data_IF_141973117928
#
_entry.id   IF_141973117928
#
_cell.length_a   1.000
_cell.length_b   1.000
_cell.length_c   1.000
_cell.angle_alpha   90.00
_cell.angle_beta   90.00
_cell.angle_gamma   90.00
#
_symmetry.space_group_name_H-M   'P 1'
#
loop_
_entity.id
_entity.type
_entity.pdbx_description
1 polymer ?
#
# COMPACT_ATOMS: atom_id res chain seq x y z
N UNK A 1 23.39 7.08 -18.37
CA UNK A 1 23.83 8.15 -17.50
C UNK A 1 23.75 9.59 -17.76
N UNK A 2 24.25 9.97 -17.47
CA UNK A 2 23.69 11.88 -17.50
C UNK A 2 24.82 12.51 -17.71
N UNK A 3 24.24 13.44 -19.28
CA UNK A 3 25.67 14.03 -19.65
C UNK A 3 25.88 15.12 -19.86
N UNK A 4 26.39 16.08 -19.61
CA UNK A 4 27.10 17.69 -19.09
C UNK A 4 27.08 17.71 -17.85
N UNK A 5 26.17 16.73 -16.71
CA UNK A 5 26.77 17.47 -15.34
C UNK A 5 26.90 15.72 -14.35
N UNK A 6 28.65 15.98 -13.90
CA UNK A 6 29.36 15.40 -13.37
C UNK A 6 28.59 15.07 -12.43
N UNK A 7 28.17 16.20 -11.46
CA UNK A 7 27.36 16.02 -10.17
C UNK A 7 26.40 15.60 -9.76
N UNK A 8 25.29 15.85 -11.01
CA UNK A 8 24.00 14.63 -10.72
C UNK A 8 24.41 13.09 -11.13
N UNK A 9 25.48 12.94 -12.30
CA UNK A 9 26.13 11.78 -12.38
C UNK A 9 26.52 10.95 -11.22
N UNK A 10 27.23 11.58 -10.31
CA UNK A 10 27.96 11.29 -9.13
C UNK A 10 26.76 11.09 -8.16
N UNK A 11 25.80 11.86 -8.04
CA UNK A 11 24.87 11.59 -6.39
C UNK A 11 23.90 10.51 -7.43
N UNK A 12 23.70 10.31 -8.85
CA UNK A 12 22.56 9.37 -9.08
C UNK A 12 23.30 7.61 -8.98
N UNK A 13 24.81 7.33 -8.93
CA UNK A 13 25.50 6.45 -8.43
C UNK A 13 25.71 6.49 -7.10
N UNK A 14 25.64 7.20 -6.59
CA UNK A 14 25.36 7.03 -4.89
C UNK A 14 24.15 6.82 -4.60
N UNK A 15 22.88 6.89 -5.00
CA UNK A 15 21.84 6.42 -4.75
C UNK A 15 21.35 5.05 -5.22
N UNK A 16 21.87 4.61 -6.35
CA UNK A 16 22.01 3.45 -6.89
C UNK A 16 22.92 2.43 -5.84
N UNK A 17 24.05 2.95 -5.12
CA UNK A 17 24.78 1.87 -4.90
C UNK A 17 23.82 1.70 -3.39
N UNK A 18 23.17 2.76 -2.53
CA UNK A 18 22.69 2.42 -1.66
C UNK A 18 21.34 1.76 -1.55
N UNK A 19 20.53 1.53 -2.50
CA UNK A 19 19.62 0.88 -2.64
C UNK A 19 20.28 -0.62 -3.17
N UNK A 20 20.79 -0.60 -4.41
CA UNK A 20 22.04 -2.06 -3.77
C UNK A 20 22.75 -2.45 -3.12
N UNK A 21 22.89 -2.08 -1.88
CA UNK A 21 23.77 -2.44 -0.60
C UNK A 21 22.09 -2.86 0.07
N UNK A 22 21.56 -2.08 -0.02
CA UNK A 22 19.60 -2.41 0.74
C UNK A 22 19.27 -3.68 0.12
N UNK A 23 19.10 -3.62 -1.27
CA UNK A 23 18.20 -5.26 -1.97
C UNK A 23 19.14 -5.13 -3.18
N UNK A 24 19.61 -6.54 -2.87
CA UNK A 24 20.42 -7.09 -3.80
C UNK A 24 19.98 -8.40 -4.16
N UNK A 25 20.27 -9.28 -4.90
CA UNK A 25 20.10 -11.04 -5.25
C UNK A 25 20.76 -11.46 -3.47
N UNK A 26 21.79 -11.34 -3.04
CA UNK A 26 22.31 -11.39 -1.71
C UNK A 26 21.42 -11.48 -0.73
N UNK A 27 20.56 -10.92 -0.80
CA UNK A 27 18.85 -10.44 0.15
C UNK A 27 17.95 -11.36 -0.38
N UNK A 28 17.74 -11.58 -1.43
CA UNK A 28 16.84 -12.65 -2.07
C UNK A 28 16.04 -13.46 -1.07
N UNK A 29 16.50 -14.59 -0.76
CA UNK A 29 16.43 -15.53 0.72
C UNK A 29 15.96 -15.26 1.89
N UNK A 30 16.29 -13.60 2.49
CA UNK A 30 15.89 -12.57 3.09
C UNK A 30 13.70 -12.91 3.21
N UNK A 31 13.58 -12.96 4.23
CA UNK A 31 11.93 -12.72 4.56
C UNK A 31 12.04 -10.85 5.43
N UNK A 32 12.52 -9.99 4.42
CA UNK A 32 12.30 -8.77 4.63
C UNK A 32 11.98 -8.00 3.75
N UNK A 33 11.58 -7.05 3.78
CA UNK A 33 10.95 -5.81 3.48
C UNK A 33 12.42 -4.78 2.80
N UNK A 34 11.86 -3.72 2.27
CA UNK A 34 12.79 -1.97 2.19
C UNK A 34 12.55 -1.87 3.40
N UNK A 35 13.61 -1.18 4.42
CA UNK A 35 13.55 -0.14 5.22
C UNK A 35 13.49 0.92 5.07
N UNK A 36 12.45 1.67 4.78
CA UNK A 36 12.24 3.15 4.42
C UNK A 36 13.71 3.80 4.81
N UNK A 37 14.47 4.31 5.28
CA UNK A 37 15.88 4.66 4.77
C UNK A 37 17.31 3.94 5.00
N UNK A 38 16.91 2.36 4.27
CA UNK A 38 17.91 2.21 3.58
C UNK A 38 18.68 1.21 5.04
N UNK A 39 19.86 0.41 4.76
CA UNK A 39 21.04 0.01 5.75
C UNK A 39 21.68 1.47 6.28
N UNK A 40 21.87 2.37 5.51
CA UNK A 40 22.54 3.42 6.14
C UNK A 40 21.40 4.68 7.32
N UNK A 41 20.68 4.71 7.42
CA UNK A 41 19.75 5.50 7.86
C UNK A 41 19.63 5.35 9.36
N UNK A 42 19.26 6.11 9.85
CA UNK A 42 19.01 6.07 11.35
C UNK A 42 17.97 5.77 11.78
N UNK A 43 16.47 6.50 11.57
CA UNK A 43 15.95 6.63 11.28
C UNK A 43 14.39 5.25 10.69
N UNK A 44 13.23 5.70 11.47
CA UNK A 44 12.21 4.49 11.65
C UNK A 44 12.70 3.15 11.95
N UNK A 45 13.84 3.04 13.01
CA UNK A 45 14.37 1.89 13.22
C UNK A 45 14.67 0.40 12.10
N UNK A 46 14.71 1.05 11.13
CA UNK A 46 14.97 -0.34 9.71
C UNK A 46 13.59 -0.96 9.78
N UNK A 47 12.74 -0.36 9.92
CA UNK A 47 11.05 -0.50 9.29
C UNK A 47 10.75 -0.03 8.00
N UNK A 48 9.55 -1.31 7.64
CA UNK A 48 8.74 -1.13 5.98
C UNK A 48 7.81 -0.53 6.05
N UNK A 49 8.07 0.42 5.38
CA UNK A 49 6.57 1.50 5.01
C UNK A 49 6.05 1.45 3.46
N UNK A 50 6.01 2.64 3.22
CA UNK A 50 5.03 2.44 1.72
C UNK A 50 6.69 2.68 0.67
N UNK A 51 7.86 3.18 1.12
CA UNK A 51 9.19 3.75 0.21
C UNK A 51 9.24 2.31 -0.63
N UNK A 52 8.63 1.30 -0.36
CA UNK A 52 9.13 0.63 -1.65
C UNK A 52 8.02 0.74 -2.90
N UNK A 53 7.18 1.50 -2.91
CA UNK A 53 6.53 2.40 -3.82
C UNK A 53 7.27 3.27 -5.14
N UNK A 54 8.50 3.82 -4.36
CA UNK A 54 9.66 4.87 -5.24
C UNK A 54 11.06 3.28 -4.92
N UNK A 55 10.99 2.88 -4.91
CA UNK A 55 12.56 1.61 -5.23
C UNK A 55 11.66 0.92 -6.05
N UNK A 56 10.70 0.02 -5.87
CA UNK A 56 10.06 -0.94 -6.89
C UNK A 56 10.68 -0.73 -8.33
N UNK A 57 10.16 0.34 -8.80
CA UNK A 57 10.18 0.62 -10.52
C UNK A 57 11.64 0.35 -10.33
N UNK A 58 12.49 1.04 -10.04
CA UNK A 58 13.86 0.38 -10.72
C UNK A 58 14.57 -0.67 -10.31
N UNK A 59 14.13 -1.73 -8.72
CA UNK A 59 14.47 -3.01 -8.83
C UNK A 59 13.71 -3.56 -9.64
N UNK A 60 12.29 -3.57 -10.41
CA UNK A 60 11.46 -4.23 -11.28
C UNK A 60 12.11 -4.45 -12.40
N UNK A 61 12.63 -3.18 -13.20
CA UNK A 61 13.52 -2.93 -14.68
C UNK A 61 14.86 -3.58 -14.59
N UNK A 62 15.72 -3.86 -13.10
CA UNK A 62 16.99 -4.14 -13.23
C UNK A 62 17.59 -5.60 -12.69
N UNK A 63 16.24 -5.65 -11.45
CA UNK A 63 16.59 -7.29 -10.60
C UNK A 63 14.87 -7.30 -10.61
N UNK A 64 14.01 -7.80 -11.43
CA UNK A 64 13.03 -8.53 -10.59
C UNK A 64 12.93 -9.93 -10.19
N UNK A 65 13.84 -10.29 -9.81
CA UNK A 65 13.62 -11.55 -9.21
C UNK A 65 13.91 -10.97 -7.54
N UNK A 66 14.70 -9.96 -7.31
CA UNK A 66 14.79 -9.25 -5.86
C UNK A 66 13.39 -8.82 -5.46
N UNK A 67 13.03 -7.78 -6.56
CA UNK A 67 11.25 -7.22 -6.18
C UNK A 67 10.20 -7.93 -6.26
N UNK A 68 10.13 -9.59 -6.53
CA UNK A 68 9.25 -10.99 -6.36
C UNK A 68 9.96 -11.39 -4.76
N UNK A 69 11.06 -11.33 -4.54
CA UNK A 69 11.67 -11.46 -2.89
C UNK A 69 10.88 -10.77 -2.07
N UNK A 70 11.21 -9.28 -1.86
CA UNK A 70 10.88 -8.22 -1.52
C UNK A 70 8.86 -8.54 -1.12
N UNK A 71 7.96 -8.51 -2.55
CA UNK A 71 6.70 -8.68 -2.67
C UNK A 71 6.38 -10.07 -1.75
N UNK A 72 7.02 -10.67 -1.39
CA UNK A 72 7.09 -12.22 -0.31
C UNK A 72 7.29 -12.10 0.86
N UNK A 73 7.65 -10.92 1.51
CA UNK A 73 7.51 -10.55 2.56
C UNK A 73 6.14 -9.91 3.31
N UNK A 74 5.74 -9.22 2.06
CA UNK A 74 3.99 -8.53 1.98
C UNK A 74 3.40 -9.57 2.10
N UNK A 75 3.48 -11.04 1.23
CA UNK A 75 2.38 -11.87 0.90
C UNK A 75 2.24 -12.93 2.62
N UNK A 76 3.53 -13.28 2.69
CA UNK A 76 3.95 -14.58 4.37
C UNK A 76 3.05 -13.34 5.12
N UNK A 77 2.37 -11.74 5.23
CA UNK A 77 2.35 -11.71 6.60
C UNK A 77 0.45 -10.64 6.09
N UNK A 78 -0.33 -11.70 5.37
CA UNK A 78 -1.52 -11.71 4.90
C UNK A 78 -2.44 -11.89 6.53
N UNK A 79 -2.32 -12.89 7.28
CA UNK A 79 -2.33 -13.34 8.34
C UNK A 79 -2.74 -11.67 8.84
N UNK A 80 -1.57 -11.43 9.37
CA UNK A 80 -1.55 -10.37 10.62
C UNK A 80 -2.50 -8.93 9.59
N UNK A 81 -2.35 -8.64 8.70
CA UNK A 81 -2.92 -7.80 7.94
C UNK A 81 -4.93 -8.02 7.86
N UNK A 82 -4.99 -9.43 7.87
CA UNK A 82 -6.32 -9.89 7.95
C UNK A 82 -6.59 -9.38 9.53
N UNK A 83 -5.85 -10.25 10.76
CA UNK A 83 -6.26 -9.88 11.95
C UNK A 83 -6.58 -8.29 12.14
N UNK A 84 -5.21 -7.37 11.73
CA UNK A 84 -5.28 -5.98 11.98
C UNK A 84 -6.60 -5.25 11.45
N UNK A 85 -7.30 -5.99 10.23
CA UNK A 85 -8.34 -5.46 9.21
C UNK A 85 -9.51 -6.13 10.30
N UNK A 86 -9.82 -7.12 10.91
CA UNK A 86 -11.18 -7.27 11.61
C UNK A 86 -10.48 -6.35 12.95
N UNK A 87 -9.48 -6.47 13.82
CA UNK A 87 -9.45 -5.46 14.94
C UNK A 87 -9.77 -3.96 14.62
N UNK A 88 -9.43 -3.71 13.91
CA UNK A 88 -10.22 -2.22 13.51
C UNK A 88 -11.63 -2.18 12.71
N UNK A 89 -12.26 -3.31 13.03
CA UNK A 89 -13.73 -3.45 12.29
C UNK A 89 -13.95 -3.32 10.89
N UNK A 90 -13.02 -4.06 9.59
CA UNK A 90 -12.66 -4.23 8.40
C UNK A 90 -12.81 -5.67 8.28
N UNK A 91 -12.62 -5.84 6.57
CA UNK A 91 -12.80 -6.78 6.26
C UNK A 91 -11.44 -7.17 5.32
N UNK A 92 -11.11 -8.16 4.96
CA UNK A 92 -9.75 -8.51 3.96
C UNK A 92 -8.25 -8.06 4.44
N UNK A 93 -7.38 -7.47 3.58
CA UNK A 93 -5.96 -6.80 4.56
C UNK A 93 -5.36 -5.67 4.26
N UNK A 94 -5.80 -5.13 5.62
CA UNK A 94 -4.85 -3.95 6.18
C UNK A 94 -3.53 -4.25 6.71
N UNK A 95 -3.06 -3.92 5.96
CA UNK A 95 -1.56 -3.95 6.39
C UNK A 95 -1.35 -2.48 7.05
N UNK A 96 0.08 -2.93 7.94
CA UNK A 96 0.23 -1.91 9.15
C UNK A 96 1.17 -1.02 8.10
N UNK A 97 0.94 0.66 8.70
CA UNK A 97 1.74 1.51 8.29
C UNK A 97 3.38 1.74 8.73
N UNK A 98 3.44 0.98 9.68
CA UNK A 98 5.21 0.87 9.98
C UNK A 98 5.07 -0.58 10.54
N UNK A 99 5.79 -1.90 9.51
CA UNK A 99 5.69 -3.26 9.56
C UNK A 99 7.27 -3.37 10.46
N UNK A 100 7.38 -4.04 10.72
CA UNK A 100 8.72 -5.49 11.40
C UNK A 100 8.61 -6.31 11.00
N UNK A 101 9.34 -7.44 11.35
CA UNK A 101 9.56 -8.77 11.11
C UNK A 101 8.35 -9.40 11.45
N UNK A 102 7.49 -9.42 12.46
CA UNK A 102 6.18 -10.13 12.23
C UNK A 102 5.31 -9.35 11.78
N UNK A 103 4.94 -8.47 11.16
CA UNK A 103 3.63 -7.64 9.77
C UNK A 103 3.13 -6.98 10.45
N UNK A 104 3.09 -6.72 12.25
CA UNK A 104 2.02 -5.96 12.80
C UNK A 104 2.29 -4.50 12.86
N UNK A 105 1.46 -3.63 13.49
CA UNK A 105 1.43 -2.28 13.24
C UNK A 105 3.10 -2.08 14.61
N UNK A 106 3.71 -1.28 14.12
CA UNK A 106 4.63 -0.71 15.02
C UNK A 106 5.06 1.12 15.08
N UNK A 107 4.09 1.67 14.49
CA UNK A 107 3.37 3.31 15.46
C UNK A 107 3.99 2.86 16.25
N UNK A 108 4.81 3.91 16.73
CA UNK A 108 4.48 4.64 18.00
C UNK A 108 3.15 4.88 19.09
N UNK A 109 2.67 5.11 19.96
CA UNK A 109 1.15 5.79 20.57
C UNK A 109 1.49 7.24 20.76
N UNK A 110 2.67 7.72 21.01
CA UNK A 110 2.92 9.21 21.37
C UNK A 110 4.01 9.48 20.68
N UNK A 111 4.19 10.62 20.35
CA UNK A 111 5.06 11.16 19.74
C UNK A 111 5.64 12.73 20.35
N UNK A 112 6.95 12.89 20.54
CA UNK A 112 7.38 14.03 21.07
C UNK A 112 7.72 15.26 20.05
N UNK A 113 7.29 16.23 20.05
CA UNK A 113 7.36 17.48 18.95
C UNK A 113 8.29 17.94 19.57
N UNK A 114 9.33 18.05 18.73
CA UNK A 114 11.15 18.56 19.93
C UNK A 114 10.62 20.10 19.57
N UNK A 115 9.96 21.10 18.82
CA UNK A 115 10.12 22.51 18.42
C UNK A 115 9.04 23.02 19.47
N UNK A 116 7.72 22.06 20.46
CA UNK A 116 7.22 22.40 21.12
C UNK A 116 7.71 21.95 22.47
N UNK A 117 8.11 20.71 22.63
CA UNK A 117 8.43 19.85 23.68
C UNK A 117 7.41 18.82 24.17
N UNK A 118 6.07 19.14 23.73
CA UNK A 118 5.24 18.36 23.89
C UNK A 118 5.04 16.77 23.43
N UNK A 119 4.17 16.18 24.20
CA UNK A 119 4.15 14.68 23.71
C UNK A 119 2.58 14.56 23.26
N UNK A 120 2.46 14.27 22.03
CA UNK A 120 0.94 13.81 21.55
C UNK A 120 0.96 12.78 21.13
N UNK A 121 -0.35 12.19 20.36
CA UNK A 121 -0.86 11.13 20.35
C UNK A 121 -0.61 11.15 18.93
N UNK A 122 0.05 9.93 18.58
CA UNK A 122 0.51 8.97 17.09
C UNK A 122 -0.47 8.69 16.20
N UNK A 123 -0.78 9.75 15.18
CA UNK A 123 -1.80 9.04 14.19
C UNK A 123 -1.76 8.53 13.09
N UNK A 124 0.00 8.15 12.71
CA UNK A 124 0.65 7.34 11.50
C UNK A 124 -0.35 6.51 11.92
N UNK A 125 -0.57 5.28 12.43
CA UNK A 125 -1.34 4.07 11.96
C UNK A 125 -2.63 4.19 11.07
N UNK A 126 -3.31 5.29 11.07
CA UNK A 126 -4.14 6.03 10.10
C UNK A 126 -3.83 5.98 8.52
N UNK A 127 -2.36 5.63 8.70
CA UNK A 127 -2.00 5.94 7.05
C UNK A 127 -2.12 4.82 5.79
N UNK A 128 -3.20 4.16 5.80
CA UNK A 128 -3.86 3.22 5.09
C UNK A 128 -3.74 3.42 3.76
N UNK A 129 -3.33 3.95 3.30
CA UNK A 129 -2.86 4.38 1.91
C UNK A 129 -1.10 3.25 1.40
N UNK A 130 -0.75 2.78 2.52
CA UNK A 130 0.39 1.35 2.57
C UNK A 130 -0.50 0.36 1.86
N UNK A 131 -1.40 -0.25 2.06
CA UNK A 131 -2.21 -1.04 1.35
C UNK A 131 -2.59 -0.77 -0.02
N UNK A 132 -2.90 0.65 -0.40
CA UNK A 132 -2.90 0.76 -1.42
C UNK A 132 -1.42 0.89 -2.49
N UNK A 133 -0.22 0.99 -1.35
CA UNK A 133 1.31 0.68 -2.37
C UNK A 133 1.33 -0.31 -2.55
N UNK A 134 0.77 -1.31 -1.58
CA UNK A 134 1.21 -2.86 -1.78
C UNK A 134 0.73 -3.26 -2.85
N UNK A 135 -1.10 -3.44 -3.18
CA UNK A 135 -1.35 -3.34 -3.98
C UNK A 135 -1.23 -3.06 -5.50
N UNK A 136 -0.38 -1.65 -5.68
CA UNK A 136 0.57 -1.46 -6.71
C UNK A 136 1.70 -1.81 -7.20
N UNK A 137 2.52 -1.97 -6.24
CA UNK A 137 3.46 -2.57 -6.46
C UNK A 137 2.96 -4.09 -7.01
N UNK A 138 2.91 -4.85 -6.46
CA UNK A 138 2.08 -6.13 -7.06
C UNK A 138 1.63 -5.96 -8.68
N UNK A 139 0.92 -5.17 -9.07
CA UNK A 139 -0.02 -4.89 -10.42
C UNK A 139 1.18 -4.10 -11.50
N UNK A 140 2.17 -3.48 -10.59
CA UNK A 140 2.86 -3.10 -11.31
C UNK A 140 4.40 -4.13 -11.80
N UNK A 141 4.37 -5.13 -10.57
CA UNK A 141 5.57 -6.28 -10.76
C UNK A 141 5.10 -6.86 -11.99
N UNK A 142 3.88 -7.38 -11.87
CA UNK A 142 2.74 -8.32 -12.56
C UNK A 142 3.13 -7.92 -14.14
N UNK A 143 2.85 -6.75 -14.37
CA UNK A 143 2.55 -5.74 -15.32
C UNK A 143 3.77 -5.70 -16.29
N UNK A 144 4.92 -5.53 -15.68
CA UNK A 144 6.46 -5.32 -15.91
C UNK A 144 7.29 -6.75 -16.42
N UNK A 145 6.81 -7.60 -15.33
CA UNK A 145 7.84 -8.74 -15.86
C UNK A 145 6.91 -9.73 -16.65
N UNK A 146 5.87 -10.21 -16.68
CA UNK A 146 4.77 -11.01 -16.99
C UNK A 146 5.01 -11.94 -16.27
N UNK A 147 5.35 -12.33 -15.12
CA UNK A 147 5.61 -13.07 -13.93
C UNK A 147 3.84 -13.63 -13.62
N UNK A 148 3.27 -14.53 -14.77
CA UNK A 148 1.72 -14.85 -14.27
C UNK A 148 1.84 -16.14 -13.27
N UNK A 149 2.83 -16.78 -12.98
CA UNK A 149 2.83 -17.57 -11.77
C UNK A 149 2.64 -16.53 -10.63
N UNK A 150 3.65 -15.88 -10.44
CA UNK A 150 3.45 -14.56 -9.22
C UNK A 150 2.26 -14.36 -8.94
N UNK A 151 1.17 -13.77 -9.81
CA UNK A 151 0.04 -13.17 -10.12
C UNK A 151 -0.90 -14.79 -9.42
N UNK A 152 -0.74 -15.90 -9.93
CA UNK A 152 -1.84 -16.80 -10.46
C UNK A 152 -2.30 -17.50 -8.46
N UNK A 153 -0.53 -17.28 -8.31
CA UNK A 153 -0.73 -18.27 -6.97
C UNK A 153 0.05 -17.40 -5.91
N UNK A 154 0.10 -15.94 -5.54
CA UNK A 154 0.82 -15.25 -4.60
C UNK A 154 -0.15 -13.52 -5.20
N UNK A 155 -0.01 -13.42 -5.84
CA UNK A 155 -0.36 -11.81 -5.89
C UNK A 155 -1.93 -11.61 -6.19
N UNK A 156 -3.07 -12.40 -7.34
CA UNK A 156 -3.98 -11.91 -6.87
C UNK A 156 -4.59 -11.92 -5.35
N UNK A 157 -4.35 -13.18 -4.83
CA UNK A 157 -4.97 -13.09 -2.90
C UNK A 157 -4.80 -11.98 -2.50
N UNK A 158 -3.83 -11.34 -2.63
CA UNK A 158 -3.08 -9.89 -1.94
C UNK A 158 -4.15 -9.08 -2.36
N UNK A 159 -4.09 -8.78 -3.66
CA UNK A 159 -4.88 -7.57 -4.39
C UNK A 159 -6.02 -7.59 -4.07
N UNK A 160 -7.17 -8.90 -4.28
CA UNK A 160 -8.48 -8.96 -3.82
C UNK A 160 -8.38 -8.65 -2.40
N UNK A 161 -7.66 -9.53 -1.36
CA UNK A 161 -7.86 -9.08 0.10
C UNK A 161 -7.95 -7.78 0.26
N UNK A 162 -7.02 -6.92 -0.36
CA UNK A 162 -6.47 -5.34 -0.07
C UNK A 162 -8.05 -4.67 -0.95
N UNK A 163 -8.07 -5.18 -2.21
CA UNK A 163 -9.52 -4.54 -2.50
C UNK A 163 -11.05 -4.43 -1.77
N UNK A 164 -11.19 -5.98 -1.11
CA UNK A 164 -11.54 -5.78 0.47
C UNK A 164 -11.91 -5.29 1.33
N UNK A 165 -10.54 -4.60 1.56
CA UNK A 165 -10.31 -3.64 3.08
C UNK A 165 -10.52 -2.59 2.65
N UNK A 166 -10.29 -2.08 1.38
CA UNK A 166 -10.76 -0.88 1.08
C UNK A 166 -12.47 -0.61 0.92
N UNK A 167 -12.91 -1.87 0.14
CA UNK A 167 -14.73 -1.79 0.28
C UNK A 167 -15.32 -1.82 1.21
N UNK A 168 -14.83 -2.37 2.59
CA UNK A 168 -15.42 -2.53 3.80
C UNK A 168 -15.03 -0.96 4.78
N UNK A 169 -13.94 -0.30 4.24
CA UNK A 169 -13.73 1.02 5.07
C UNK A 169 -14.48 2.40 4.30
N UNK A 170 -15.12 1.79 3.10
CA UNK A 170 -15.76 2.78 2.30
C UNK A 170 -17.41 2.51 2.37
N UNK A 171 -18.16 3.88 2.62
CA UNK A 171 -19.24 3.89 3.05
C UNK A 171 -20.32 4.35 1.79
N UNK A 172 -21.42 4.11 1.83
CA UNK A 172 -22.22 4.62 0.57
C UNK A 172 -23.04 5.93 0.84
N UNK A 173 -22.54 6.94 0.66
CA UNK A 173 -23.27 7.95 0.95
C UNK A 173 -24.59 8.44 -0.43
N UNK A 174 -25.83 8.22 0.35
CA UNK A 174 -27.33 8.75 -0.50
C UNK A 174 -27.31 9.27 -1.03
N UNK A 175 -27.16 10.86 -0.09
CA UNK A 175 -26.99 11.86 -0.46
C UNK A 175 -26.58 12.90 -1.75
N UNK A 176 -24.92 12.12 -1.81
CA UNK A 176 -24.13 12.32 -2.45
C UNK A 176 -24.37 11.09 -3.84
N UNK A 177 -25.07 10.45 -3.99
CA UNK A 177 -25.14 9.22 -4.11
C UNK A 177 -23.39 8.55 -4.84
N UNK A 178 -22.51 8.76 -3.92
CA UNK A 178 -21.04 8.26 -3.83
C UNK A 178 -20.70 7.78 -2.95
N UNK A 179 -19.66 6.74 -3.14
CA UNK A 179 -18.80 6.48 -1.78
C UNK A 179 -17.80 6.73 -1.29
N UNK A 180 -17.71 6.95 -0.05
CA UNK A 180 -16.52 8.05 0.84
C UNK A 180 -16.02 7.07 1.48
N UNK A 181 -14.61 7.49 1.86
CA UNK A 181 -13.70 7.16 2.72
C UNK A 181 -13.34 8.33 4.27
N UNK A 182 -13.75 8.01 4.90
CA UNK A 182 -13.51 8.42 6.46
C UNK A 182 -12.60 8.42 7.76
N UNK A 183 -11.48 8.65 8.15
CA UNK A 183 -10.81 8.23 9.19
C UNK A 183 -9.14 7.76 8.87
N UNK A 184 -9.11 8.05 7.53
CA UNK A 184 -7.84 8.24 6.88
C UNK A 184 -6.57 9.23 7.44
N UNK A 185 -5.17 9.19 7.50
CA UNK A 185 -4.12 10.25 6.67
C UNK A 185 -4.07 10.41 5.71
N UNK A 186 -4.34 11.53 4.19
CA UNK A 186 -3.62 11.54 3.50
C UNK A 186 -1.66 10.91 3.59
N UNK A 187 -1.15 11.27 2.71
CA UNK A 187 0.10 10.15 2.20
C UNK A 187 1.16 11.80 2.41
N UNK A 188 0.48 13.02 2.80
CA UNK A 188 1.47 14.09 2.99
C UNK A 188 1.93 14.08 4.69
N UNK A 189 2.60 15.27 5.15
CA UNK A 189 2.55 15.36 6.80
C UNK A 189 1.31 16.70 6.93
N UNK A 190 0.78 16.22 8.52
CA UNK A 190 -0.13 17.05 8.87
C UNK A 190 -1.75 16.71 8.20
N UNK A 191 -1.70 15.93 7.70
CA UNK A 191 -3.03 15.20 6.99
C UNK A 191 -3.61 14.39 8.32
N UNK A 192 -3.12 14.87 9.61
CA UNK A 192 -3.64 13.76 10.41
C UNK A 192 -5.14 13.86 10.85
N UNK A 193 -5.56 15.75 11.10
CA UNK A 193 -6.84 15.57 11.19
C UNK A 193 -7.23 17.00 10.66
N UNK A 194 -8.47 17.72 11.44
CA UNK A 194 -8.60 18.89 10.70
C UNK A 194 -8.73 19.77 12.02
N UNK A 195 -8.58 21.01 11.50
CA UNK A 195 -7.65 22.11 12.70
C UNK A 195 -9.65 22.00 14.27
N UNK A 196 -9.03 21.64 15.61
CA UNK A 196 -9.82 21.71 16.47
C UNK A 196 -11.21 20.22 16.38
N UNK A 197 -10.25 19.35 15.85
CA UNK A 197 -11.05 18.22 15.54
C UNK A 197 -10.77 17.38 17.15
N UNK A 198 -11.64 16.82 17.84
CA UNK A 198 -11.41 15.15 18.84
C UNK A 198 -10.69 14.38 18.32
N UNK A 199 -11.15 14.10 17.01
CA UNK A 199 -10.77 12.04 16.48
C UNK A 199 -9.80 12.51 15.60
N UNK A 200 -8.98 11.78 15.35
CA UNK A 200 -7.93 11.71 13.89
C UNK A 200 -8.58 10.99 12.61
N UNK A 201 -7.92 11.34 12.13
CA UNK A 201 -8.50 11.17 10.37
C UNK A 201 -8.95 11.91 9.65
N UNK A 202 -8.91 12.48 8.09
CA UNK A 202 -9.47 13.07 7.47
C UNK A 202 -10.67 12.88 6.69
N UNK A 203 -11.75 13.32 6.05
CA UNK A 203 -12.58 12.74 4.85
C UNK A 203 -12.69 13.12 3.60
N UNK A 204 -12.32 12.16 3.06
CA UNK A 204 -12.43 12.11 1.33
C UNK A 204 -10.80 12.64 0.86
N UNK A 205 -9.86 12.16 1.52
CA UNK A 205 -8.47 12.54 1.17
C UNK A 205 -8.82 12.06 -0.47
N UNK A 206 -8.25 12.88 -1.59
CA UNK A 206 -8.71 13.05 -2.72
C UNK A 206 -7.64 11.66 -2.96
N UNK A 207 -6.32 12.00 -3.07
CA UNK A 207 -5.31 11.03 -3.29
C UNK A 207 -6.04 9.40 -2.47
N UNK A 208 -6.01 8.92 -1.81
CA UNK A 208 -6.91 7.93 -1.26
C UNK A 208 -8.11 7.45 -2.10
N UNK A 209 -9.19 7.96 -2.72
CA UNK A 209 -10.09 8.04 -2.98
C UNK A 209 -9.98 7.77 -4.58
N UNK A 210 -8.76 8.48 -5.07
CA UNK A 210 -8.57 8.04 -6.41
C UNK A 210 -7.94 6.61 -6.78
N UNK A 211 -7.31 6.61 -5.56
CA UNK A 211 -6.52 5.29 -5.80
C UNK A 211 -7.43 4.22 -5.38
N UNK A 212 -8.26 4.23 -4.68
CA UNK A 212 -8.96 2.98 -4.24
C UNK A 212 -9.91 2.99 -5.19
N UNK A 213 -10.64 3.90 -6.02
CA UNK A 213 -11.26 3.74 -7.47
C UNK A 213 -10.40 3.12 -8.50
N UNK A 214 -8.74 3.16 -8.16
CA UNK A 214 -8.24 2.42 -9.59
C UNK A 214 -8.25 1.23 -8.70
N UNK A 215 -7.86 0.90 -7.62
CA UNK A 215 -8.08 -0.45 -6.86
C UNK A 215 -9.32 -1.51 -7.14
N UNK A 216 -10.51 -0.62 -7.02
CA UNK A 216 -11.92 -1.21 -7.37
C UNK A 216 -12.08 -1.65 -8.83
N UNK A 217 -11.39 -0.82 -9.86
CA UNK A 217 -11.52 -0.84 -11.29
C UNK A 217 -10.71 -2.58 -11.17
N UNK A 218 -9.40 -2.21 -11.27
CA UNK A 218 -8.52 -3.63 -11.52
C UNK A 218 -9.28 -4.91 -10.69
N UNK A 219 -9.46 -4.61 -9.40
CA UNK A 219 -9.85 -6.24 -8.52
C UNK A 219 -10.79 -6.60 -9.25
N UNK A 220 -11.92 -5.82 -9.93
CA UNK A 220 -12.81 -6.10 -10.31
C UNK A 220 -13.15 -7.06 -11.54
N UNK A 221 -11.98 -6.94 -12.01
CA UNK A 221 -12.04 -7.68 -13.28
C UNK A 221 -10.85 -8.93 -13.29
N UNK A 222 -9.38 -8.93 -12.04
CA UNK A 222 -8.88 -9.11 -11.81
C UNK A 222 -8.83 -11.20 -12.18
N UNK A 223 -9.80 -11.85 -11.72
CA UNK A 223 -9.86 -13.12 -11.64
C UNK A 223 -9.99 -13.32 -13.19
N UNK A 224 -10.74 -12.40 -14.31
CA UNK A 224 -10.59 -12.63 -15.39
C UNK A 224 -9.39 -13.03 -15.45
N UNK A 225 -8.62 -12.29 -15.68
CA UNK A 225 -6.94 -12.55 -15.94
C UNK A 225 -6.22 -14.25 -15.61
N UNK A 226 -6.70 -14.44 -14.69
CA UNK A 226 -6.61 -15.94 -14.27
C UNK A 226 -6.69 -17.02 -15.09
N UNK A 227 -6.61 -18.31 -14.89
CA UNK A 227 -6.76 -19.63 -15.47
C UNK A 227 -7.88 -20.17 -14.76
N UNK A 228 -9.05 -20.48 -15.16
CA UNK A 228 -9.87 -20.71 -14.62
C UNK A 228 -10.00 -21.71 -13.20
N UNK A 229 -8.88 -22.84 -12.91
CA UNK A 229 -8.52 -23.56 -11.71
C UNK A 229 -7.86 -22.60 -10.81
N UNK A 230 -7.27 -21.59 -10.90
CA UNK A 230 -6.48 -20.74 -10.31
C UNK A 230 -7.88 -19.88 -9.50
N UNK A 231 -8.25 -18.95 -10.44
CA UNK A 231 -9.19 -17.93 -10.66
C UNK A 231 -10.47 -18.82 -9.54
N UNK A 232 -10.81 -20.15 -9.48
CA UNK A 232 -11.80 -21.01 -8.35
C UNK A 232 -10.81 -20.88 -7.29
N UNK A 233 -9.37 -21.33 -7.18
CA UNK A 233 -8.55 -21.53 -6.09
C UNK A 233 -8.77 -20.63 -5.01
N UNK A 234 -8.91 -19.48 -5.62
CA UNK A 234 -8.18 -17.79 -5.50
C UNK A 234 -9.99 -17.53 -4.32
N UNK A 235 -10.80 -17.69 -4.94
CA UNK A 235 -11.96 -16.63 -4.96
C UNK A 235 -12.61 -18.03 -3.86
N UNK A 236 -12.34 -19.56 -3.47
CA UNK A 236 -12.69 -20.14 -2.30
C UNK A 236 -11.59 -19.92 -1.36
N UNK A 237 -10.58 -19.90 -1.73
CA UNK A 237 -9.91 -19.71 -0.51
C UNK A 237 -10.05 -18.01 0.01
N UNK A 238 -10.37 -16.92 -0.33
CA UNK A 238 -11.16 -15.72 0.02
C UNK A 238 -12.63 -15.77 -0.09
N UNK A 239 -13.42 -16.85 0.19
CA UNK A 239 -14.57 -16.95 -0.04
C UNK A 239 -15.35 -15.91 -0.42
N UNK A 240 -15.01 -15.16 -2.17
CA UNK A 240 -15.11 -14.18 -2.49
C UNK A 240 -16.26 -14.46 -3.15
N UNK A 241 -17.27 -13.36 -2.59
CA UNK A 241 -19.15 -13.18 -3.32
C UNK A 241 -19.32 -12.67 -4.48
N UNK A 242 -19.91 -12.97 -5.35
CA UNK A 242 -20.25 -12.08 -6.29
C UNK A 242 -20.90 -10.55 -6.29
N UNK A 243 -21.85 -10.17 -5.01
CA UNK A 243 -21.67 -9.26 -4.35
C UNK A 243 -20.18 -8.29 -4.10
N UNK A 244 -19.38 -8.82 -4.29
CA UNK A 244 -18.06 -8.18 -3.58
C UNK A 244 -17.97 -7.29 -4.97
N UNK A 245 -17.06 -8.00 -5.95
CA UNK A 245 -17.30 -7.75 -7.23
C UNK A 245 -18.31 -6.74 -7.92
N UNK A 246 -19.20 -7.25 -7.63
CA UNK A 246 -20.34 -5.75 -8.33
C UNK A 246 -20.04 -4.28 -7.54
N UNK A 247 -19.74 -4.58 -6.46
CA UNK A 247 -19.91 -3.66 -5.50
C UNK A 247 -18.38 -3.02 -6.11
N UNK A 248 -16.93 -3.16 -6.30
CA UNK A 248 -16.23 -3.13 -6.43
C UNK A 248 -16.12 -2.02 -7.95
N UNK A 249 -16.86 -2.75 -8.87
CA UNK A 249 -17.45 -2.12 -10.10
C UNK A 249 -18.35 -1.09 -10.02
N UNK A 250 -19.23 -0.89 -9.13
CA UNK A 250 -19.77 0.46 -8.66
C UNK A 250 -18.74 1.32 -8.05
N UNK A 251 -17.91 1.01 -6.92
CA UNK A 251 -17.36 1.95 -6.56
C UNK A 251 -16.38 2.35 -7.76
N UNK A 252 -15.78 1.62 -8.65
CA UNK A 252 -14.67 2.35 -9.33
C UNK A 252 -15.24 3.40 -10.31
N UNK A 253 -16.62 3.11 -10.62
CA UNK A 253 -16.81 4.69 -11.22
C UNK A 253 -17.49 5.60 -9.72
N UNK A 254 -17.93 5.78 -8.69
CA UNK A 254 -18.73 5.99 -7.90
C UNK A 254 -17.78 6.47 -6.59
N UNK A 255 -16.78 6.69 -6.62
CA UNK A 255 -15.89 6.93 -5.19
C UNK A 255 -15.94 8.84 -5.60
N UNK A 256 -16.14 9.26 -4.55
CA UNK A 256 -16.39 10.33 -4.14
C UNK A 256 -14.85 11.20 -3.98
N UNK A 257 -14.79 12.00 -5.48
CA UNK A 257 -13.52 13.01 -5.43
C UNK A 257 -13.54 14.12 -5.05
N UNK A 258 -12.97 14.88 -4.12
CA UNK A 258 -13.33 16.10 -4.16
C UNK A 258 -12.65 17.22 -5.25
N UNK A 259 -13.20 18.12 -5.36
CA UNK A 259 -12.53 19.12 -6.31
C UNK A 259 -12.86 20.54 -5.26
N UNK A 260 -11.48 21.19 -5.82
CA UNK A 260 -11.86 22.50 -5.02
C UNK A 260 -11.11 23.49 -6.40
N UNK A 261 -11.96 24.43 -6.59
CA UNK A 261 -11.75 25.71 -7.89
C UNK A 261 -11.59 24.53 -9.21
N UNK A 262 -11.67 23.47 -9.16
CA UNK A 262 -12.13 22.74 -10.52
C UNK A 262 -10.51 21.96 -10.52
N UNK A 263 -9.98 21.97 -9.37
CA UNK A 263 -8.97 21.03 -9.32
C UNK A 263 -8.65 19.48 -7.80
N UNK A 264 -8.06 18.82 -8.20
CA UNK A 264 -8.36 17.25 -7.18
C UNK A 264 -7.17 18.02 -6.69
#
# INVERSE_FOLDING_TARGET
>A
HVFGDDEAQHLLRVHISHILQTCSHNTSDLDAGVPARGINGEAYRGHVFWDELFVFPFLTFRLPAVTRSLLMYRYRRQSEARVAAASAGYEGFMFPWQSGSLGTEQTQELHLNPMSGRWDIDLSHNQRHVSAAIFYNVWQYVTLTEDTMFLEFRGAEMMLGIARFWSSIAHYSPERQRYEIHGVMGPDEYHEKYPGASEGGVRNNAYTNVFVAWICDIAAHLLDLLPTPQAGAVRARLELRDEEIARWKDMSRRMFVPFHDGII
#
